data_IF_478507296299
#
_entry.id   IF_478507296299
#
_cell.length_a   1.000
_cell.length_b   1.000
_cell.length_c   1.000
_cell.angle_alpha   90.00
_cell.angle_beta   90.00
_cell.angle_gamma   90.00
#
_symmetry.space_group_name_H-M   'P 1'
#
loop_
_entity.id
_entity.type
_entity.pdbx_description
1 polymer ?
#
# COMPACT_ATOMS: atom_id res chain seq x y z
N UNK A 1 -4.23 -24.56 -52.23
CA UNK A 1 -4.71 -23.69 -51.87
C UNK A 1 -5.93 -23.41 -51.05
N UNK A 2 -5.30 -23.51 -49.99
CA UNK A 2 -6.56 -23.15 -48.72
C UNK A 2 -5.80 -22.33 -47.56
N UNK A 3 -6.50 -21.23 -47.59
CA UNK A 3 -5.51 -20.26 -46.43
C UNK A 3 -5.65 -19.12 -45.68
N UNK A 4 -6.99 -18.74 -46.73
CA UNK A 4 -7.79 -16.97 -46.24
C UNK A 4 -8.73 -17.07 -45.36
N UNK A 5 -9.63 -18.58 -46.23
CA UNK A 5 -10.92 -18.86 -45.33
C UNK A 5 -10.50 -19.20 -43.46
N UNK A 6 -9.84 -19.78 -43.73
CA UNK A 6 -9.08 -20.74 -42.17
C UNK A 6 -8.90 -19.26 -41.70
N UNK A 7 -8.26 -18.38 -41.94
CA UNK A 7 -8.01 -17.12 -40.85
C UNK A 7 -8.96 -16.34 -40.36
N UNK A 8 -9.99 -16.08 -41.27
CA UNK A 8 -11.09 -15.38 -41.42
C UNK A 8 -12.06 -16.36 -40.22
N UNK A 9 -11.92 -17.38 -39.92
CA UNK A 9 -12.76 -18.17 -39.26
C UNK A 9 -12.45 -18.04 -37.50
N UNK A 10 -11.05 -18.64 -37.43
CA UNK A 10 -10.15 -18.47 -36.40
C UNK A 10 -10.47 -17.18 -35.34
N UNK A 11 -10.35 -15.95 -36.68
CA UNK A 11 -10.37 -14.31 -35.64
C UNK A 11 -12.01 -14.16 -35.38
N UNK A 12 -13.09 -15.12 -35.88
CA UNK A 12 -14.44 -14.99 -35.00
C UNK A 12 -14.56 -16.11 -33.83
N UNK A 13 -14.00 -17.28 -33.71
CA UNK A 13 -13.52 -17.93 -32.64
C UNK A 13 -12.82 -16.93 -31.24
N UNK A 14 -12.19 -15.58 -31.10
CA UNK A 14 -11.47 -15.42 -30.40
C UNK A 14 -12.25 -14.15 -29.87
N UNK A 15 -13.23 -13.74 -30.16
CA UNK A 15 -14.06 -12.55 -29.69
C UNK A 15 -15.50 -12.87 -28.82
N UNK A 16 -16.01 -14.14 -29.06
CA UNK A 16 -16.79 -13.98 -28.31
C UNK A 16 -17.00 -14.27 -26.80
N UNK A 17 -16.81 -13.54 -25.62
CA UNK A 17 -16.85 -13.40 -24.38
C UNK A 17 -18.67 -13.61 -24.01
N UNK A 18 -19.47 -14.38 -23.77
CA UNK A 18 -20.98 -14.87 -23.70
C UNK A 18 -21.12 -13.20 -22.73
N UNK A 19 -22.61 -13.02 -22.83
CA UNK A 19 -23.11 -12.19 -22.39
C UNK A 19 -23.18 -12.61 -20.71
N UNK A 20 -22.95 -13.69 -20.17
CA UNK A 20 -23.06 -13.61 -18.53
C UNK A 20 -21.93 -13.13 -18.39
N UNK A 21 -20.23 -14.07 -19.16
CA UNK A 21 -19.44 -13.23 -18.97
C UNK A 21 -18.97 -11.86 -18.79
N UNK A 22 -19.83 -10.97 -19.75
CA UNK A 22 -18.98 -9.42 -19.65
C UNK A 22 -20.15 -8.67 -18.54
N UNK A 23 -21.79 -9.45 -18.47
CA UNK A 23 -22.09 -9.26 -16.93
C UNK A 23 -21.43 -9.21 -15.33
N UNK A 24 -21.39 -10.64 -15.68
CA UNK A 24 -20.18 -11.21 -14.63
C UNK A 24 -19.07 -10.25 -14.16
N UNK A 25 -18.51 -10.16 -15.28
CA UNK A 25 -17.17 -8.80 -15.41
C UNK A 25 -17.76 -7.23 -14.79
N UNK A 26 -18.13 -6.81 -15.12
CA UNK A 26 -19.08 -5.40 -15.07
C UNK A 26 -19.71 -5.35 -13.35
N UNK A 27 -20.07 -6.45 -12.79
CA UNK A 27 -20.87 -6.78 -11.62
C UNK A 27 -19.38 -6.89 -10.81
N UNK A 28 -18.59 -7.37 -11.35
CA UNK A 28 -17.30 -7.29 -10.31
C UNK A 28 -16.53 -5.93 -10.10
N UNK A 29 -15.90 -5.85 -10.84
CA UNK A 29 -15.89 -4.13 -11.58
C UNK A 29 -16.90 -3.16 -10.71
N UNK A 30 -17.74 -3.21 -10.68
CA UNK A 30 -18.89 -2.48 -10.08
C UNK A 30 -18.75 -2.72 -8.72
N UNK A 31 -18.71 -3.51 -8.55
CA UNK A 31 -18.76 -4.14 -6.74
C UNK A 31 -17.40 -3.68 -6.24
N UNK A 32 -16.50 -4.10 -7.34
CA UNK A 32 -15.09 -3.28 -6.56
C UNK A 32 -14.94 -1.82 -6.47
N UNK A 33 -15.51 -1.27 -7.68
CA UNK A 33 -15.71 0.38 -7.61
C UNK A 33 -16.32 1.02 -6.01
N UNK A 34 -17.17 0.20 -5.83
CA UNK A 34 -18.39 0.96 -4.89
C UNK A 34 -17.78 0.48 -3.70
N UNK A 35 -17.22 -0.89 -2.98
CA UNK A 35 -16.30 -1.09 -1.86
C UNK A 35 -15.16 -0.90 -1.58
N UNK A 36 -15.19 0.61 -1.70
CA UNK A 36 -14.35 2.46 -1.48
C UNK A 36 -14.40 1.97 0.44
N UNK A 37 -13.56 1.62 1.22
CA UNK A 37 -13.43 1.07 2.68
C UNK A 37 -12.29 2.84 3.07
N UNK A 38 -13.02 3.53 3.08
CA UNK A 38 -11.79 4.93 3.57
C UNK A 38 -10.65 4.57 4.41
N UNK A 39 -9.55 4.72 3.68
CA UNK A 39 -8.63 4.18 4.45
C UNK A 39 -8.01 5.26 5.38
N UNK A 40 -7.89 4.64 6.78
CA UNK A 40 -7.42 5.64 7.54
C UNK A 40 -6.79 6.07 8.20
N UNK A 41 -6.53 7.14 8.37
CA UNK A 41 -5.54 8.06 8.90
C UNK A 41 -4.34 7.11 9.87
N UNK A 42 -3.15 7.06 9.45
CA UNK A 42 -2.12 6.59 10.30
C UNK A 42 -2.47 6.97 12.39
N UNK A 43 -2.06 6.26 13.15
CA UNK A 43 -2.34 6.99 14.45
C UNK A 43 -1.17 7.61 14.50
N UNK A 44 -1.51 8.75 15.98
CA UNK A 44 0.44 9.55 16.38
C UNK A 44 0.86 9.11 16.29
N UNK A 45 1.41 8.02 17.16
CA UNK A 45 2.87 6.61 17.27
C UNK A 45 3.14 7.02 16.27
N UNK A 46 2.93 6.54 15.12
CA UNK A 46 3.16 6.29 13.45
C UNK A 46 4.43 7.51 12.92
N UNK A 47 3.83 8.88 13.60
CA UNK A 47 4.63 10.05 12.54
C UNK A 47 4.72 10.98 14.32
N UNK A 48 4.62 10.70 14.90
CA UNK A 48 5.55 11.13 16.26
C UNK A 48 7.29 10.74 16.62
N UNK A 49 7.92 11.95 16.36
CA UNK A 49 9.08 11.31 17.06
C UNK A 49 9.14 11.93 18.11
N UNK A 50 10.56 11.29 18.88
CA UNK A 50 10.55 11.91 20.25
C UNK A 50 11.52 12.55 20.67
N UNK A 51 11.10 13.40 21.50
CA UNK A 51 12.54 14.20 22.03
C UNK A 51 14.02 13.73 22.42
N UNK A 52 14.92 14.71 21.52
CA UNK A 52 16.72 14.39 22.47
C UNK A 52 16.79 14.82 23.90
N UNK A 53 16.57 13.96 24.89
CA UNK A 53 17.34 14.62 26.25
C UNK A 53 18.43 14.72 26.31
N UNK A 54 19.06 16.23 26.62
CA UNK A 54 20.33 16.68 26.95
C UNK A 54 19.76 16.54 28.40
N UNK A 55 20.46 15.27 28.84
CA UNK A 55 20.92 16.07 30.65
C UNK A 55 22.10 16.73 31.21
N UNK A 56 21.71 17.81 32.20
CA UNK A 56 22.70 19.05 32.12
C UNK A 56 24.39 18.54 32.37
N UNK A 57 24.70 19.21 33.63
CA UNK A 57 26.24 18.96 33.84
C UNK A 57 26.65 17.08 34.59
N UNK A 58 26.12 16.11 33.95
CA UNK A 58 26.26 14.62 34.20
C UNK A 58 27.18 14.32 33.77
N UNK A 59 28.56 13.81 34.33
CA UNK A 59 29.30 12.94 33.06
C UNK A 59 29.04 11.57 32.86
N UNK A 60 27.87 11.89 31.84
CA UNK A 60 27.64 10.17 31.19
C UNK A 60 27.46 10.18 29.80
N UNK A 61 28.12 10.10 29.03
CA UNK A 61 28.41 9.66 27.67
C UNK A 61 27.31 8.54 27.35
N UNK A 62 27.79 7.84 28.22
CA UNK A 62 27.02 6.10 27.96
C UNK A 62 25.21 6.41 28.43
N UNK A 63 25.11 7.10 29.39
CA UNK A 63 23.56 7.27 29.31
C UNK A 63 22.58 8.27 28.58
N UNK A 64 23.69 9.05 28.15
CA UNK A 64 23.35 9.85 27.06
C UNK A 64 22.87 9.14 25.60
N UNK A 65 24.10 8.03 25.25
CA UNK A 65 24.14 7.44 23.91
C UNK A 65 22.95 6.59 24.56
N UNK A 66 22.64 6.10 25.30
CA UNK A 66 21.63 4.85 25.23
C UNK A 66 20.20 5.58 25.37
N UNK A 67 20.07 6.65 25.49
CA UNK A 67 18.87 7.83 25.27
C UNK A 67 18.93 7.86 23.84
N UNK A 68 19.90 8.34 23.20
CA UNK A 68 19.63 8.41 21.56
C UNK A 68 20.00 7.60 20.90
N UNK A 69 20.19 6.14 21.26
CA UNK A 69 20.13 5.04 20.70
C UNK A 69 18.55 4.84 21.31
N UNK A 70 17.53 5.07 21.90
CA UNK A 70 16.36 4.79 21.87
C UNK A 70 15.52 5.35 21.66
N UNK A 71 15.98 6.84 21.21
CA UNK A 71 15.21 7.59 20.37
C UNK A 71 15.51 7.54 18.70
N UNK A 72 16.17 7.42 18.31
CA UNK A 72 16.61 6.48 17.50
C UNK A 72 15.65 5.63 16.68
N UNK A 73 15.81 4.25 17.72
CA UNK A 73 14.96 3.31 17.30
C UNK A 73 13.66 3.56 17.12
N UNK A 74 12.90 4.39 18.43
CA UNK A 74 11.34 5.09 17.88
C UNK A 74 11.29 5.81 17.11
N UNK A 75 11.87 6.62 16.44
CA UNK A 75 12.23 7.46 15.31
C UNK A 75 12.06 6.43 13.94
N UNK A 76 12.80 5.68 13.74
CA UNK A 76 12.76 4.68 13.08
C UNK A 76 11.48 4.04 12.39
N UNK A 77 11.44 2.95 14.16
CA UNK A 77 10.15 2.73 14.26
C UNK A 77 8.62 3.57 14.02
N UNK A 78 8.80 4.72 14.17
CA UNK A 78 7.84 5.49 13.43
C UNK A 78 7.41 5.72 12.10
N UNK A 79 8.85 6.61 11.86
CA UNK A 79 9.27 6.01 10.08
C UNK A 79 8.23 5.04 9.47
N UNK A 80 9.21 4.41 9.90
CA UNK A 80 8.67 2.17 9.01
C UNK A 80 7.07 2.43 9.02
N UNK A 81 6.35 2.66 10.36
CA UNK A 81 5.04 2.05 10.50
C UNK A 81 4.40 3.65 9.28
N UNK A 82 4.65 4.86 9.40
CA UNK A 82 4.13 5.95 8.92
C UNK A 82 4.31 5.57 6.79
N UNK A 83 5.66 4.76 6.60
CA UNK A 83 5.70 4.23 5.20
C UNK A 83 5.20 2.97 4.99
N UNK A 84 4.69 2.22 5.77
CA UNK A 84 3.72 1.01 5.59
C UNK A 84 2.28 1.83 5.61
N UNK A 85 1.80 2.70 6.42
CA UNK A 85 0.32 3.03 5.92
C UNK A 85 0.37 3.66 4.66
N UNK A 86 1.73 4.69 4.12
CA UNK A 86 1.66 5.33 2.87
C UNK A 86 1.71 4.28 1.64
N UNK A 87 2.10 2.97 1.75
CA UNK A 87 1.88 1.90 0.92
C UNK A 87 1.18 1.30 0.62
N UNK A 88 0.49 0.76 2.01
CA UNK A 88 -1.22 0.06 1.59
C UNK A 88 -1.85 1.35 1.21
N UNK A 89 -1.72 2.95 1.25
CA UNK A 89 -3.00 3.41 1.30
C UNK A 89 -2.87 3.64 -0.74
N UNK A 90 -1.37 3.76 -0.81
CA UNK A 90 -1.29 3.70 -2.69
C UNK A 90 -1.81 2.21 -3.11
N UNK A 91 -1.42 1.19 -1.92
CA UNK A 91 -1.77 0.03 -2.87
C UNK A 91 -3.73 0.56 -2.85
N UNK A 92 -4.18 0.25 -2.01
CA UNK A 92 -5.36 -0.38 -1.74
C UNK A 92 -6.59 1.01 -1.14
N UNK A 93 -5.84 2.04 -0.60
CA UNK A 93 -6.52 3.76 -0.12
C UNK A 93 -7.07 3.44 -1.39
N UNK A 94 -8.68 4.01 -1.42
CA UNK A 94 -9.72 5.10 -2.59
C UNK A 94 -9.85 6.00 -2.52
#
# INVERSE_FOLDING_TARGET
MARPQLILLCLLLTGCATTEQRVTAAAKTEGEARAVIPFPEPPASCVAKIGRVRIGDEPWVVTFKRWEVVADIRDRQAEDCAAWFADIKQRWGK
#
